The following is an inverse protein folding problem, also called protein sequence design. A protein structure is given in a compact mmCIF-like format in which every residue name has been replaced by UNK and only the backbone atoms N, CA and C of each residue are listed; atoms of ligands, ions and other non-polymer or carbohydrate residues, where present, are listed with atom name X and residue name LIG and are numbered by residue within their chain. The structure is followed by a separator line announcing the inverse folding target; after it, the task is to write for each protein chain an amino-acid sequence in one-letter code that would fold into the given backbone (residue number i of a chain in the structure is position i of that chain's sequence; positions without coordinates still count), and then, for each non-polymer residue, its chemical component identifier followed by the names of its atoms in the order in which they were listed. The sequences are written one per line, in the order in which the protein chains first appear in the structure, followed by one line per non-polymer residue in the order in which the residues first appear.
data_IF_491338757479
#
_entry.id   IF_491338757479
#
_cell.length_a   1.000
_cell.length_b   1.000
_cell.length_c   1.000
_cell.angle_alpha   90.00
_cell.angle_beta   90.00
_cell.angle_gamma   90.00
#
_symmetry.space_group_name_H-M   'P 1'
#
loop_
_entity.id
_entity.type
_entity.pdbx_description
1 polymer ?
#
# COMPACT_ATOMS: atom_id res chain seq x y z
N UNK A 1 -5.85 0.55 -2.09
CA UNK A 1 -4.52 0.09 -3.31
C UNK A 1 -3.30 0.51 -2.89
N UNK A 2 -2.22 -0.43 -3.51
CA UNK A 2 -0.93 -0.35 -3.80
C UNK A 2 -0.55 0.04 -5.14
N UNK A 3 0.23 1.57 -5.14
CA UNK A 3 0.48 2.34 -6.05
C UNK A 3 1.43 1.63 -6.79
N UNK A 4 1.60 0.77 -7.39
CA UNK A 4 2.46 0.24 -8.13
C UNK A 4 2.85 0.81 -9.50
N UNK A 5 1.91 1.50 -9.91
CA UNK A 5 2.22 2.45 -11.50
C UNK A 5 3.55 3.28 -10.75
N UNK A 6 3.15 4.00 -9.77
CA UNK A 6 4.91 5.02 -9.56
C UNK A 6 5.77 4.21 -9.40
N UNK A 7 6.31 2.62 -9.61
CA UNK A 7 7.58 1.63 -9.31
C UNK A 7 8.18 0.88 -10.62
N UNK A 8 6.98 1.07 -11.20
CA UNK A 8 7.16 0.17 -12.68
C UNK A 8 8.76 0.43 -13.80
N UNK A 9 8.59 2.25 -13.51
CA UNK A 9 10.19 2.76 -14.31
C UNK A 9 11.30 2.27 -13.92
N UNK A 10 11.37 2.11 -12.69
CA UNK A 10 12.61 1.85 -11.56
C UNK A 10 12.57 0.07 -12.24
N UNK A 11 11.54 -0.69 -12.33
CA UNK A 11 11.51 -2.17 -12.20
C UNK A 11 11.86 -2.64 -13.63
N UNK A 12 11.33 -1.64 -14.64
CA UNK A 12 11.66 -1.92 -16.13
C UNK A 12 12.98 -1.78 -16.42
N UNK A 13 13.60 -0.44 -15.81
CA UNK A 13 15.04 -0.42 -16.17
C UNK A 13 15.91 -1.49 -15.50
N UNK A 14 15.69 -2.28 -14.30
CA UNK A 14 16.19 -3.20 -13.73
C UNK A 14 16.03 -4.42 -14.91
N UNK A 15 14.94 -5.15 -15.49
CA UNK A 15 15.27 -5.91 -16.04
C UNK A 15 15.64 -5.63 -17.45
N UNK A 16 15.49 -4.59 -18.02
CA UNK A 16 16.96 -4.43 -19.07
C UNK A 16 17.93 -4.15 -18.95
N UNK A 17 18.51 -3.80 -17.83
CA UNK A 17 19.78 -3.87 -17.22
C UNK A 17 20.50 -5.60 -17.67
N UNK A 18 21.60 -5.63 -18.12
CA UNK A 18 22.27 -6.77 -18.67
C UNK A 18 22.79 -7.36 -17.78
N UNK A 19 22.67 -7.22 -16.34
CA UNK A 19 23.09 -8.13 -15.25
C UNK A 19 21.86 -8.56 -14.97
N UNK A 20 20.27 -8.57 -15.45
CA UNK A 20 18.83 -9.20 -14.78
C UNK A 20 19.60 -10.01 -16.23
N UNK A 21 19.21 -11.56 -15.50
CA UNK A 21 19.37 -12.22 -16.65
C UNK A 21 18.02 -13.33 -16.72
N UNK A 22 16.78 -13.54 -17.39
CA UNK A 22 15.69 -14.90 -17.30
C UNK A 22 16.15 -15.40 -18.79
N UNK A 23 16.04 -16.85 -17.99
CA UNK A 23 15.33 -18.03 -18.37
C UNK A 23 14.11 -18.47 -18.46
N UNK A 24 13.87 -19.19 -19.89
CA UNK A 24 13.79 -18.84 -21.07
C UNK A 24 13.70 -17.22 -21.37
N UNK A 25 14.58 -17.08 -23.02
CA UNK A 25 14.74 -15.22 -23.39
C UNK A 25 13.14 -14.95 -23.51
N UNK A 26 12.62 -15.78 -24.21
CA UNK A 26 10.94 -15.24 -23.88
C UNK A 26 10.34 -14.43 -22.81
N UNK A 27 10.78 -15.28 -21.98
CA UNK A 27 9.88 -14.65 -20.30
C UNK A 27 10.22 -13.25 -20.18
N UNK A 28 11.17 -12.70 -20.52
CA UNK A 28 11.81 -11.10 -20.74
C UNK A 28 10.86 -10.11 -21.17
N UNK A 29 10.63 -10.61 -22.15
CA UNK A 29 9.27 -9.93 -23.06
C UNK A 29 8.59 -9.73 -22.86
N UNK A 30 7.86 -10.99 -22.01
CA UNK A 30 6.22 -11.16 -21.50
C UNK A 30 6.33 -10.66 -20.15
N UNK A 31 7.44 -10.28 -19.62
CA UNK A 31 7.53 -9.60 -18.00
C UNK A 31 6.82 -8.20 -18.32
N UNK A 32 8.37 -7.92 -19.16
CA UNK A 32 8.28 -6.48 -19.83
C UNK A 32 6.61 -5.58 -20.13
N UNK A 33 6.17 -6.44 -21.09
CA UNK A 33 5.19 -6.31 -21.59
C UNK A 33 4.02 -6.09 -20.52
N UNK A 34 3.87 -7.27 -19.54
CA UNK A 34 3.02 -6.75 -18.63
C UNK A 34 3.54 -5.39 -17.51
N UNK A 35 4.53 -5.26 -17.29
CA UNK A 35 4.90 -4.15 -16.71
C UNK A 35 4.74 -2.79 -17.50
N UNK A 36 4.52 -2.75 -18.27
CA UNK A 36 4.08 -1.38 -18.89
C UNK A 36 2.85 -1.33 -19.04
N UNK A 37 1.84 -2.44 -18.73
CA UNK A 37 0.30 -1.87 -18.76
C UNK A 37 0.30 -2.58 -17.12
N UNK A 38 0.63 -2.34 -16.53
CA UNK A 38 0.41 -2.62 -14.90
C UNK A 38 -0.50 -1.77 -14.27
N UNK A 39 -1.16 -2.15 -13.76
CA UNK A 39 -2.00 -1.37 -12.69
C UNK A 39 -2.24 -1.22 -11.33
N UNK A 40 -2.55 -0.47 -10.77
CA UNK A 40 -2.06 -0.73 -9.22
C UNK A 40 -2.73 -1.91 -8.06
N UNK A 41 -2.28 -2.14 -7.30
CA UNK A 41 -2.70 -4.00 -6.86
C UNK A 41 -3.45 -3.35 -6.14
N UNK A 42 -4.88 -4.42 -5.78
CA UNK A 42 -5.21 -4.18 -4.62
C UNK A 42 -5.29 -5.07 -3.92
N UNK A 43 -4.20 -5.56 -2.69
CA UNK A 43 -3.79 -5.70 -1.89
C UNK A 43 -4.55 -6.30 -0.26
N UNK A 44 -6.40 -5.40 -0.64
CA UNK A 44 -7.45 -6.08 0.30
C UNK A 44 -8.17 -7.36 -0.02
N UNK A 45 -8.11 -7.91 1.27
CA UNK A 45 -9.39 -9.26 0.80
C UNK A 45 -10.23 -9.41 1.30
N UNK A 46 -11.19 -9.52 0.95
CA UNK A 46 -12.79 -9.97 1.83
C UNK A 46 -12.65 -11.62 2.23
N UNK A 47 -11.25 -12.06 2.98
CA UNK A 47 -11.74 -13.41 3.71
C UNK A 47 -11.20 -13.60 4.99
N UNK A 48 -11.26 -14.70 5.36
CA UNK A 48 -11.18 -15.20 6.79
C UNK A 48 -9.50 -15.25 7.50
N UNK A 49 -8.74 -15.95 6.19
CA UNK A 49 -7.59 -16.21 6.44
C UNK A 49 -6.45 -15.48 5.86
N UNK A 50 -5.71 -14.77 6.53
CA UNK A 50 -4.73 -14.14 6.24
C UNK A 50 -3.96 -13.16 6.73
N UNK A 51 -3.00 -12.44 6.62
CA UNK A 51 -2.50 -11.38 7.32
C UNK A 51 -3.62 -9.95 7.81
N UNK A 52 -3.59 -9.71 9.00
CA UNK A 52 -4.46 -8.69 9.05
C UNK A 52 -4.18 -7.17 8.62
N UNK A 53 -5.06 -6.34 8.01
CA UNK A 53 -4.32 -5.42 7.68
C UNK A 53 -4.23 -4.26 8.66
N UNK A 54 -3.35 -3.38 8.95
CA UNK A 54 -3.14 -2.92 10.07
C UNK A 54 -3.28 -1.44 9.81
N UNK A 55 -4.56 -1.38 9.41
CA UNK A 55 -5.28 -0.14 9.10
C UNK A 55 -6.29 0.41 10.26
N UNK A 56 -6.19 1.42 10.90
CA UNK A 56 -7.44 1.42 11.94
C UNK A 56 -7.81 3.12 11.45
N UNK A 57 -9.18 2.79 11.83
CA UNK A 57 -9.85 4.33 12.24
C UNK A 57 -10.61 4.87 13.56
N UNK A 58 -11.03 5.53 13.46
CA UNK A 58 -11.98 6.23 14.88
C UNK A 58 -13.10 5.38 14.09
N UNK A 59 -14.04 4.79 15.20
CA UNK A 59 -15.69 4.41 15.41
C UNK A 59 -16.59 5.08 15.33
N UNK A 60 -16.13 6.11 15.99
CA UNK A 60 -17.11 8.01 16.18
C UNK A 60 -17.56 8.15 14.65
N UNK A 61 -16.81 7.85 13.43
CA UNK A 61 -16.57 8.55 12.43
C UNK A 61 -17.44 7.42 11.37
N UNK A 62 -18.62 7.89 10.85
CA UNK A 62 -19.19 6.96 9.40
C UNK A 62 -18.30 6.58 8.90
N UNK A 63 -18.70 5.30 8.63
CA UNK A 63 -17.62 4.27 7.81
C UNK A 63 -18.05 4.67 6.61
N UNK A 64 -19.24 5.22 6.59
CA UNK A 64 -19.61 6.20 4.99
C UNK A 64 -18.64 7.38 4.54
N UNK A 65 -17.97 7.12 3.81
CA UNK A 65 -17.00 7.83 3.11
C UNK A 65 -17.96 8.34 1.91
N UNK A 66 -18.90 9.62 2.29
CA UNK A 66 -20.04 9.70 1.09
C UNK A 66 -18.56 10.10 -0.26
N UNK A 67 -18.98 9.76 -1.38
CA UNK A 67 -18.31 9.59 -2.51
C UNK A 67 -19.14 11.20 -2.99
N UNK A 68 -18.50 12.29 -3.48
CA UNK A 68 -18.79 13.90 -3.60
C UNK A 68 -18.06 13.80 -5.42
N UNK A 69 -19.32 13.32 -5.87
CA UNK A 69 -18.53 14.14 -7.54
C UNK A 69 -18.69 15.45 -7.62
N UNK A 70 -17.60 15.93 -7.98
CA UNK A 70 -17.00 17.08 -8.62
C UNK A 70 -16.08 17.22 -9.25
N UNK A 71 -16.04 18.38 -10.48
CA UNK A 71 -14.44 18.92 -11.03
C UNK A 71 -13.65 19.55 -10.90
N UNK A 72 -13.72 19.64 -9.54
CA UNK A 72 -12.37 20.19 -8.58
C UNK A 72 -13.11 19.81 -7.20
N UNK A 73 -11.57 19.97 -6.23
CA UNK A 73 -11.90 19.38 -4.96
C UNK A 73 -12.45 20.62 -4.28
N UNK A 74 -12.27 22.35 -4.28
CA UNK A 74 -13.27 23.07 -3.94
C UNK A 74 -14.50 23.10 -4.15
N UNK A 75 -14.91 22.48 -5.30
CA UNK A 75 -16.75 22.31 -5.71
C UNK A 75 -16.67 20.73 -4.74
N UNK A 76 -15.95 19.65 -4.37
CA UNK A 76 -16.31 18.71 -3.40
C UNK A 76 -16.84 19.36 -2.26
N UNK A 77 -15.18 19.84 -1.56
CA UNK A 77 -15.66 20.54 -0.86
C UNK A 77 -17.05 21.64 -0.01
N UNK A 78 -17.55 22.43 -1.09
CA UNK A 78 -19.04 22.62 -1.34
C UNK A 78 -20.11 22.20 -1.01
N UNK A 79 -19.98 21.16 -2.02
CA UNK A 79 -20.94 19.83 -2.03
C UNK A 79 -20.99 18.70 -1.01
N UNK A 80 -20.25 19.05 -0.27
CA UNK A 80 -20.19 17.88 1.30
C UNK A 80 -20.99 18.75 2.83
N UNK A 81 -20.63 20.29 2.18
CA UNK A 81 -21.08 21.60 2.99
C UNK A 81 -22.72 21.69 2.80
N UNK A 82 -22.80 21.88 1.99
CA UNK A 82 -24.54 21.62 1.56
C UNK A 82 -25.61 20.74 1.53
N UNK A 83 -25.12 19.70 2.33
CA UNK A 83 -26.02 18.60 2.41
C UNK A 83 -27.19 18.64 1.33
N UNK A 84 -26.84 18.78 -0.19
CA UNK A 84 -27.12 17.71 -1.27
C UNK A 84 -26.42 16.75 -2.01
N UNK A 85 -26.80 15.58 -1.64
CA UNK A 85 -26.44 14.37 -2.59
C UNK A 85 -26.96 13.36 -2.03
N UNK A 86 -28.04 13.03 -2.55
CA UNK A 86 -28.88 11.29 -2.57
C UNK A 86 -27.93 10.87 -3.67
N UNK A 87 -27.34 10.86 -4.45
CA UNK A 87 -26.70 9.90 -5.58
C UNK A 87 -25.96 10.97 -6.46
N UNK A 88 -24.55 10.69 -5.88
CA UNK A 88 -23.44 11.37 -6.52
C UNK A 88 -22.28 10.64 -7.33
N UNK A 89 -22.48 10.27 -8.32
CA UNK A 89 -20.88 9.66 -9.08
C UNK A 89 -20.14 10.01 -9.37
N UNK A 90 -18.72 10.88 -8.96
CA UNK A 90 -17.65 11.37 -9.43
C UNK A 90 -16.57 11.02 -8.36
N UNK A 91 -15.11 11.12 -8.69
CA UNK A 91 -13.97 10.43 -7.66
C UNK A 91 -13.68 12.02 -7.13
N UNK A 92 -13.61 12.54 -6.14
CA UNK A 92 -12.65 12.88 -4.93
C UNK A 92 -12.70 12.09 -4.00
N UNK A 93 -11.37 11.39 -3.77
CA UNK A 93 -11.13 10.89 -2.53
C UNK A 93 -10.17 11.82 -1.88
N UNK A 94 -11.32 12.22 -1.19
CA UNK A 94 -10.99 12.96 1.08
C UNK A 94 -10.55 11.74 1.56
N UNK A 95 -9.79 12.48 2.48
CA UNK A 95 -8.60 11.66 3.29
C UNK A 95 -9.45 10.77 3.94
N UNK A 96 -8.97 9.25 3.65
CA UNK A 96 -10.28 8.34 4.31
C UNK A 96 -8.99 8.15 5.83
N UNK A 97 -10.05 8.49 6.85
CA UNK A 97 -9.45 8.74 8.11
C UNK A 97 -8.67 7.50 8.70
N UNK A 98 -8.06 6.91 7.96
CA UNK A 98 -7.32 5.70 8.37
C UNK A 98 -6.04 6.23 8.50
N UNK A 99 -4.90 5.59 9.31
CA UNK A 99 -4.04 5.19 9.80
C UNK A 99 -3.30 3.95 10.18
N UNK A 100 -2.15 3.78 9.32
CA UNK A 100 -1.42 2.54 9.43
C UNK A 100 -0.44 2.58 10.90
N UNK A 101 -0.99 1.46 11.63
CA UNK A 101 -0.02 1.37 12.94
C UNK A 101 0.04 -0.12 13.96
N UNK A 102 0.91 -0.28 14.31
CA UNK A 102 0.97 -1.81 14.64
C UNK A 102 0.51 -2.08 15.63
N UNK A 103 -0.26 -0.94 16.61
CA UNK A 103 -1.11 -1.48 17.31
C UNK A 103 -1.77 -0.57 17.48
N UNK A 104 -3.20 -0.77 18.46
CA UNK A 104 -4.15 0.20 18.47
C UNK A 104 -3.63 1.47 19.77
N UNK A 105 -2.97 1.19 20.52
CA UNK A 105 -2.34 2.43 20.93
C UNK A 105 -1.32 3.60 19.89
N UNK A 106 -0.33 2.84 19.01
CA UNK A 106 -0.10 4.02 18.22
C UNK A 106 -0.95 4.57 17.13
N UNK A 107 -2.00 3.30 16.91
CA UNK A 107 -3.56 4.37 16.12
C UNK A 107 -3.62 5.39 16.84
N UNK A 108 -4.18 5.26 18.12
CA UNK A 108 -4.95 6.12 18.58
C UNK A 108 -4.03 7.43 18.73
N UNK A 109 -2.43 7.27 18.79
CA UNK A 109 -1.86 8.71 18.88
C UNK A 109 -1.36 9.20 17.54
N UNK A 110 -1.15 8.17 16.59
CA UNK A 110 -1.41 9.12 14.95
C UNK A 110 -2.73 9.73 14.70
N UNK A 111 -3.83 9.29 15.21
CA UNK A 111 -4.61 9.67 15.00
C UNK A 111 -5.04 11.08 15.87
N UNK A 112 -5.10 11.08 16.75
CA UNK A 112 -4.83 12.48 17.55
C UNK A 112 -4.22 13.37 17.25
N UNK A 113 -2.56 13.15 16.51
CA UNK A 113 -1.59 14.13 16.07
C UNK A 113 -2.34 14.31 14.94
N UNK A 114 -2.99 14.02 13.99
CA UNK A 114 -3.72 14.47 12.90
C UNK A 114 -4.89 15.92 12.87
N UNK A 115 -5.17 15.93 14.12
CA UNK A 115 -5.90 17.25 14.62
C UNK A 115 -6.91 16.90 14.41
N UNK A 116 -8.27 17.83 15.07
CA UNK A 116 -9.60 17.47 14.46
C UNK A 116 -9.92 18.08 12.58
N UNK A 117 -10.46 17.42 11.82
CA UNK A 117 -11.13 17.93 10.97
C UNK A 117 -11.10 19.38 11.08
N UNK A 118 -12.07 20.10 10.03
CA UNK A 118 -12.10 21.65 10.04
C UNK A 118 -13.90 21.59 10.80
N UNK A 119 -14.43 20.14 11.10
CA UNK A 119 -15.83 20.09 10.77
C UNK A 119 -16.47 19.69 12.00
N UNK A 120 -15.86 19.25 13.20
CA UNK A 120 -16.28 19.40 14.32
C UNK A 120 -15.91 20.31 15.63
N UNK A 121 -16.28 21.62 15.65
CA UNK A 121 -16.77 22.61 16.13
C UNK A 121 -17.27 21.90 18.12
N UNK A 122 -16.32 22.22 18.61
CA UNK A 122 -17.08 22.40 20.30
C UNK A 122 -17.05 21.12 20.83
N UNK A 123 -16.40 20.18 21.16
CA UNK A 123 -15.94 20.14 22.53
C UNK A 123 -14.03 19.13 22.82
N UNK A 124 -13.51 20.41 23.47
CA UNK A 124 -12.55 20.64 23.95
C UNK A 124 -13.01 19.61 25.42
N UNK A 125 -12.37 18.39 25.01
CA UNK A 125 -12.17 17.16 26.58
C UNK A 125 -11.60 16.26 26.19
N UNK A 126 -10.59 15.55 26.73
CA UNK A 126 -9.87 14.60 26.36
C UNK A 126 -10.93 13.29 26.18
N UNK A 127 -11.48 13.27 24.86
CA UNK A 127 -12.41 12.10 24.36
C UNK A 127 -11.72 11.02 23.99
N UNK A 128 -10.89 9.92 24.88
CA UNK A 128 -10.57 8.66 24.19
C UNK A 128 -11.60 8.04 23.20
N UNK A 129 -11.20 8.31 22.01
CA UNK A 129 -12.05 7.47 20.85
C UNK A 129 -11.71 6.00 20.71
N UNK A 130 -12.62 5.52 20.74
CA UNK A 130 -12.12 3.68 20.59
C UNK A 130 -11.67 3.87 19.09
N UNK A 131 -10.52 2.99 18.75
CA UNK A 131 -10.53 2.69 17.22
C UNK A 131 -10.63 1.21 16.48
N UNK A 132 -10.87 1.23 15.67
CA UNK A 132 -11.64 0.01 15.09
C UNK A 132 -10.72 -0.27 14.13
N UNK A 133 -9.84 -1.80 13.99
CA UNK A 133 -8.94 -2.48 12.57
C UNK A 133 -9.68 -2.39 11.40
N UNK A 134 -9.05 -2.86 10.04
CA UNK A 134 -9.70 -2.72 8.91
C UNK A 134 -10.16 -4.53 9.14
N UNK A 135 -11.61 -5.14 8.90
CA UNK A 135 -11.94 -6.36 9.05
C UNK A 135 -11.20 -6.93 7.67
N UNK A 136 -10.46 -6.75 6.95
CA UNK A 136 -9.63 -7.03 5.47
C UNK A 136 -8.74 -7.95 6.29
N UNK A 137 -7.66 -8.72 5.36
CA UNK A 137 -6.75 -9.54 5.13
C UNK A 137 -6.32 -8.87 4.13
N UNK A 138 -4.94 -9.01 4.36
CA UNK A 138 -3.59 -8.50 3.33
C UNK A 138 -4.09 -9.98 1.98
N UNK A 139 -3.58 -10.06 0.97
CA UNK A 139 -3.68 -10.57 -0.60
C UNK A 139 -2.54 -11.34 -0.46
N UNK A 140 -2.47 -12.81 -0.15
CA UNK A 140 -1.44 -13.92 0.20
C UNK A 140 0.16 -13.53 -0.83
N UNK A 141 -0.48 -12.96 -1.92
CA UNK A 141 0.81 -12.59 -3.18
C UNK A 141 1.89 -11.29 -2.28
N UNK A 142 0.84 -10.50 -1.59
CA UNK A 142 1.58 -9.57 -0.38
C UNK A 142 2.25 -9.95 0.39
N UNK A 143 2.21 -11.01 1.12
CA UNK A 143 3.16 -11.81 1.99
C UNK A 143 4.31 -12.20 1.56
N UNK A 144 3.73 -12.74 0.23
CA UNK A 144 4.62 -13.48 0.00
C UNK A 144 6.11 -12.76 -1.40
N UNK A 145 5.48 -11.41 -1.72
CA UNK A 145 6.68 -10.70 -2.52
C UNK A 145 7.15 -10.00 -1.70
N UNK A 146 7.08 -10.22 -0.11
CA UNK A 146 7.79 -9.94 1.11
C UNK A 146 9.21 -10.88 1.30
N UNK A 147 8.65 -12.10 0.62
CA UNK A 147 9.74 -13.19 1.27
C UNK A 147 11.26 -12.69 1.25
N UNK A 148 12.00 -12.24 0.17
CA UNK A 148 13.54 -11.64 0.12
C UNK A 148 14.18 -10.83 0.86
N UNK A 149 13.10 -9.96 1.56
CA UNK A 149 13.15 -8.54 2.61
C UNK A 149 12.86 -9.54 3.92
N UNK A 150 11.41 -10.22 4.18
CA UNK A 150 11.79 -10.74 5.65
C UNK A 150 12.67 -11.31 6.06
N UNK A 151 13.04 -12.67 5.16
CA UNK A 151 14.12 -13.83 5.86
C UNK A 151 15.45 -13.02 5.68
N UNK A 152 15.72 -11.51 5.07
CA UNK A 152 16.73 -11.15 5.54
C UNK A 152 16.62 -10.06 7.11
N UNK A 153 15.97 -10.51 7.59
CA UNK A 153 15.30 -9.22 8.96
C UNK A 153 15.36 -7.85 8.71
N UNK A 154 14.78 -7.65 7.20
CA UNK A 154 13.96 -6.47 6.71
C UNK A 154 13.03 -5.86 7.89
N UNK A 155 12.61 -4.60 8.66
CA UNK A 155 13.99 -3.63 7.97
C UNK A 155 15.26 -3.45 8.75
N UNK A 156 15.58 -4.41 9.45
CA UNK A 156 17.18 -4.02 10.09
C UNK A 156 18.14 -4.47 9.43
N UNK A 157 17.72 -5.06 8.27
CA UNK A 157 18.75 -5.26 7.38
C UNK A 157 19.69 -4.17 6.42
N UNK A 158 20.79 -4.45 6.75
CA UNK A 158 22.23 -4.31 6.30
C UNK A 158 22.61 -4.04 4.90
N UNK A 159 22.76 -2.67 4.03
CA UNK A 159 23.50 -3.40 2.81
C UNK A 159 24.62 -4.66 2.81
N UNK A 160 24.22 -5.74 2.36
CA UNK A 160 25.33 -6.45 1.91
C UNK A 160 24.99 -7.77 2.73
N UNK A 161 23.91 -8.07 3.03
CA UNK A 161 23.72 -9.28 3.90
C UNK A 161 24.12 -10.30 2.85
N UNK A 162 24.29 -11.27 2.92
CA UNK A 162 25.29 -12.90 2.74
C UNK A 162 23.87 -13.13 1.93
N UNK A 163 22.85 -13.13 1.68
CA UNK A 163 21.81 -13.84 0.71
C UNK A 163 20.94 -12.54 0.08
N UNK A 164 21.17 -11.13 0.00
CA UNK A 164 20.35 -10.10 -0.71
C UNK A 164 21.42 -9.24 -1.26
N UNK A 165 21.42 -9.01 -2.70
CA UNK A 165 20.50 -9.57 -3.55
C UNK A 165 20.62 -11.29 -3.86
N UNK A 166 19.41 -11.78 -4.19
CA UNK A 166 20.09 -12.92 -4.46
C UNK A 166 20.66 -13.44 -6.12
N UNK A 167 21.47 -13.93 -6.06
CA UNK A 167 22.31 -14.64 -7.33
C UNK A 167 21.28 -15.35 -8.41
N UNK A 168 20.13 -16.14 -7.80
CA UNK A 168 19.86 -17.43 -8.22
C UNK A 168 17.90 -17.40 -8.14
N UNK A 169 17.26 -17.90 -9.19
CA UNK A 169 15.74 -17.66 -8.91
C UNK A 169 15.23 -18.70 -9.69
N UNK A 170 14.88 -20.22 -8.83
CA UNK A 170 13.97 -20.99 -10.00
C UNK A 170 12.79 -20.84 -9.83
N UNK A 171 11.68 -21.00 -11.33
CA UNK A 171 10.12 -20.93 -10.39
C UNK A 171 9.73 -20.96 -11.95
N UNK A 172 8.41 -21.49 -11.65
CA UNK A 172 7.11 -21.97 -13.12
C UNK A 172 7.01 -20.40 -13.84
N UNK A 173 6.69 -20.74 -14.42
CA UNK A 173 6.43 -19.38 -15.64
C UNK A 173 4.55 -18.73 -15.10
N UNK A 174 3.83 -19.70 -14.41
CA UNK A 174 3.00 -19.59 -14.27
C UNK A 174 2.46 -18.46 -12.89
N UNK A 175 3.45 -18.04 -12.46
CA UNK A 175 3.50 -17.63 -11.43
C UNK A 175 4.99 -16.24 -11.33
N UNK A 176 5.16 -16.22 -12.73
CA UNK A 176 5.45 -15.07 -13.10
C UNK A 176 5.47 -13.35 -12.80
N UNK A 177 4.05 -13.23 -12.93
CA UNK A 177 3.81 -11.77 -12.99
C UNK A 177 2.77 -11.88 -11.26
N UNK A 178 2.30 -12.95 -10.89
CA UNK A 178 1.60 -12.99 -9.22
C UNK A 178 3.22 -13.21 -8.05
N UNK A 179 3.99 -13.40 -8.27
CA UNK A 179 4.93 -13.42 -7.61
C UNK A 179 6.50 -12.62 -7.85
N UNK A 180 6.90 -13.25 -9.02
CA UNK A 180 8.48 -12.71 -9.26
C UNK A 180 8.20 -10.75 -9.53
N UNK A 181 7.14 -10.44 -10.52
CA UNK A 181 6.60 -9.17 -10.95
C UNK A 181 6.89 -8.25 -9.77
N UNK A 182 5.93 -8.67 -8.64
CA UNK A 182 5.78 -8.29 -7.25
C UNK A 182 6.79 -8.18 -6.38
N UNK A 183 7.53 -8.84 -6.20
CA UNK A 183 8.73 -9.26 -5.47
C UNK A 183 9.67 -8.24 -5.88
N UNK A 184 10.11 -8.36 -7.33
CA UNK A 184 10.74 -7.18 -7.77
C UNK A 184 10.62 -5.36 -7.34
N UNK A 185 8.85 -5.00 -7.33
CA UNK A 185 8.32 -4.02 -7.45
C UNK A 185 8.32 -3.85 -5.68
N UNK A 186 8.11 -4.78 -4.45
CA UNK A 186 8.49 -4.70 -3.32
C UNK A 186 10.08 -4.18 -2.97
N UNK A 187 10.87 -5.34 -3.45
CA UNK A 187 12.77 -5.01 -3.16
C UNK A 187 12.75 -3.77 -3.70
N UNK A 188 12.38 -2.85 -4.93
CA UNK A 188 12.69 -1.88 -5.73
C UNK A 188 11.85 -0.64 -4.68
N UNK A 189 10.94 -0.94 -3.99
CA UNK A 189 10.25 -0.10 -3.48
C UNK A 189 10.59 0.40 -1.91
N UNK A 190 11.10 -0.94 -1.28
CA UNK A 190 12.02 -1.17 0.08
C UNK A 190 13.63 -1.49 0.18
N UNK A 191 14.57 -0.61 -0.35
CA UNK A 191 15.86 -0.85 -0.13
C UNK A 191 16.27 -1.16 1.40
N UNK A 192 17.28 -1.75 1.67
CA UNK A 192 17.86 -2.33 2.75
C UNK A 192 18.17 -1.00 3.20
N UNK A 193 18.32 -0.43 4.83
CA UNK A 193 19.05 1.04 4.82
C UNK A 193 20.82 0.91 4.73
N UNK A 194 21.42 2.13 4.10
CA UNK A 194 22.47 2.10 5.02
C UNK A 194 23.03 2.12 6.27
N UNK A 195 24.04 1.61 6.50
CA UNK A 195 24.62 1.76 7.87
C UNK A 195 24.89 2.86 8.44
N UNK A 196 25.13 3.92 7.69
CA UNK A 196 25.31 5.37 8.19
C UNK A 196 24.15 6.22 9.26
N UNK A 197 23.33 5.81 9.22
CA UNK A 197 22.40 6.74 9.78
C UNK A 197 22.01 6.51 11.47
N UNK A 198 22.83 5.72 12.05
CA UNK A 198 22.55 5.20 13.52
C UNK A 198 23.32 5.95 14.53
#
# INVERSE_FOLDING_TARGET
FFRTTALKESVIALVESPEFVIRPPGARNTLLSWLRNLKDWCISRQIQWGHRIPAYRRKDRPSSSGWVAAKSEEEARQLLQSGQCSDCFLLVLYRLGWVAAKSEEEARELLQSQGPDSSSSNLASETTFDVIRDPDVLDTWFSSALLPLTVNNWPSMSRGSAWYPLSLMETGEDILFFWVARMMLMCTALPPHQVEDA
#
